data_IF_785159254297
#
_entry.id   IF_785159254297
#
_cell.length_a   1.000
_cell.length_b   1.000
_cell.length_c   1.000
_cell.angle_alpha   90.00
_cell.angle_beta   90.00
_cell.angle_gamma   90.00
#
_symmetry.space_group_name_H-M   'P 1'
#
loop_
_entity.id
_entity.type
_entity.pdbx_description
1 polymer ?
#
# COMPACT_ATOMS: atom_id res chain seq x y z
N UNK A 1 -38.90 22.00 26.76
CA UNK A 1 -37.16 22.54 26.92
C UNK A 1 -35.97 20.96 27.20
N UNK A 2 -37.00 20.25 28.01
CA UNK A 2 -36.73 19.07 28.31
C UNK A 2 -36.28 17.95 27.20
N UNK A 3 -37.64 17.86 26.49
CA UNK A 3 -37.52 17.12 25.07
C UNK A 3 -36.81 17.19 24.39
N UNK A 4 -36.43 18.78 24.10
CA UNK A 4 -35.42 18.95 22.87
C UNK A 4 -33.69 19.00 23.66
N UNK A 5 -33.58 18.33 24.84
CA UNK A 5 -32.26 18.19 25.34
C UNK A 5 -32.43 16.76 25.48
N UNK A 6 -33.21 16.35 25.43
CA UNK A 6 -33.40 14.52 25.13
C UNK A 6 -32.95 14.19 24.43
N UNK A 7 -33.51 14.58 23.16
CA UNK A 7 -33.59 14.09 21.31
C UNK A 7 -32.65 14.63 20.87
N UNK A 8 -32.03 15.98 21.26
CA UNK A 8 -30.29 16.11 20.56
C UNK A 8 -29.64 15.13 21.24
N UNK A 9 -29.41 14.73 22.53
CA UNK A 9 -28.71 13.86 23.33
C UNK A 9 -28.74 12.35 22.22
N UNK A 10 -29.88 11.80 22.10
CA UNK A 10 -29.88 10.70 21.47
C UNK A 10 -29.30 11.02 19.92
N UNK A 11 -29.91 11.81 19.08
CA UNK A 11 -29.00 12.49 17.87
C UNK A 11 -27.84 11.99 17.77
N UNK A 12 -27.46 12.81 18.65
CA UNK A 12 -25.68 13.00 18.67
C UNK A 12 -25.02 11.88 19.14
N UNK A 13 -25.90 10.96 20.14
CA UNK A 13 -25.10 9.54 20.22
C UNK A 13 -25.41 8.66 19.05
N UNK A 14 -26.15 8.72 18.56
CA UNK A 14 -26.77 7.68 17.44
C UNK A 14 -26.21 8.18 16.28
N UNK A 15 -25.28 9.74 15.73
CA UNK A 15 -24.80 9.82 15.04
C UNK A 15 -23.67 9.80 15.58
N UNK A 16 -23.15 9.99 16.18
CA UNK A 16 -21.35 9.61 16.72
C UNK A 16 -21.20 8.16 16.53
N UNK A 17 -22.12 6.89 16.91
CA UNK A 17 -22.07 6.08 16.48
C UNK A 17 -21.87 5.16 15.43
N UNK A 18 -22.58 5.56 14.38
CA UNK A 18 -22.70 5.50 13.02
C UNK A 18 -21.76 6.16 12.50
N UNK A 19 -20.93 7.12 12.87
CA UNK A 19 -20.20 7.60 12.37
C UNK A 19 -18.81 6.77 12.29
N UNK A 20 -18.76 6.49 13.83
CA UNK A 20 -17.44 5.35 14.36
C UNK A 20 -17.70 4.03 13.32
N UNK A 21 -18.79 3.83 13.34
CA UNK A 21 -19.03 2.46 12.99
C UNK A 21 -18.54 2.17 11.21
N UNK A 22 -18.75 3.50 10.74
CA UNK A 22 -18.60 3.70 9.20
C UNK A 22 -16.72 3.86 9.20
N UNK A 23 -16.49 4.87 9.98
CA UNK A 23 -14.97 5.17 10.00
C UNK A 23 -14.25 3.74 9.92
N UNK A 24 -14.25 2.99 11.00
CA UNK A 24 -13.32 1.75 11.57
C UNK A 24 -13.47 0.73 9.93
N UNK A 25 -14.79 0.66 9.25
CA UNK A 25 -14.69 -0.13 8.16
C UNK A 25 -14.19 -0.07 7.08
N UNK A 26 -14.41 2.03 6.60
CA UNK A 26 -13.53 2.63 5.46
C UNK A 26 -12.47 2.15 6.23
N UNK A 27 -11.86 2.41 7.22
CA UNK A 27 -10.24 2.43 7.32
C UNK A 27 -9.81 0.58 7.48
N UNK A 28 -10.50 -0.18 7.65
CA UNK A 28 -10.11 -1.80 7.42
C UNK A 28 -10.14 -1.82 5.62
N UNK A 29 -10.74 -1.50 5.08
CA UNK A 29 -11.08 -2.04 3.91
C UNK A 29 -9.92 -1.08 2.98
N UNK A 30 -10.11 -0.10 3.02
CA UNK A 30 -9.09 1.00 2.33
C UNK A 30 -7.32 0.36 2.55
N UNK A 31 -7.25 0.30 3.88
CA UNK A 31 -5.59 -0.22 4.40
C UNK A 31 -5.75 -2.14 4.18
N UNK A 32 -6.59 -2.59 3.90
CA UNK A 32 -6.19 -4.10 3.32
C UNK A 32 -5.99 -3.74 1.79
N UNK A 33 -6.66 -3.36 0.90
CA UNK A 33 -6.09 -2.67 -0.33
C UNK A 33 -4.99 -2.51 -0.91
N UNK A 34 -4.34 -1.30 -0.01
CA UNK A 34 -3.25 -1.18 0.05
C UNK A 34 -2.31 -2.47 0.58
N UNK A 35 -2.77 -3.21 1.69
CA UNK A 35 -1.90 -3.42 1.85
C UNK A 35 -1.29 -4.91 1.11
N UNK A 36 -2.74 -5.07 0.33
CA UNK A 36 -2.67 -6.53 -0.53
C UNK A 36 -1.65 -6.20 -1.88
N UNK A 37 -1.84 -5.06 -2.53
CA UNK A 37 -0.64 -4.68 -3.38
C UNK A 37 0.90 -4.49 -2.70
N UNK A 38 0.77 -3.68 -1.57
CA UNK A 38 2.34 -4.16 -1.00
C UNK A 38 2.36 -5.44 -0.56
N UNK A 39 1.65 -6.19 -0.63
CA UNK A 39 2.08 -8.00 -0.13
C UNK A 39 2.24 -8.68 -1.11
N UNK A 40 1.84 -8.55 -2.77
CA UNK A 40 2.00 -8.88 -3.74
C UNK A 40 3.00 -8.49 -4.49
N UNK A 41 3.50 -6.69 -4.67
CA UNK A 41 4.77 -6.79 -4.41
C UNK A 41 6.29 -7.33 -4.20
N UNK A 42 6.32 -7.50 -2.41
CA UNK A 42 7.32 -8.23 -1.62
C UNK A 42 6.88 -9.62 -1.80
N UNK A 43 5.73 -10.24 -2.35
CA UNK A 43 5.89 -11.76 -3.15
C UNK A 43 6.46 -12.16 -4.06
N UNK A 44 6.16 -11.06 -4.69
CA UNK A 44 6.96 -11.04 -6.08
C UNK A 44 8.32 -11.04 -6.65
N UNK A 45 8.71 -9.67 -5.53
CA UNK A 45 10.22 -9.43 -5.19
C UNK A 45 10.98 -10.66 -4.02
N UNK A 46 10.47 -11.30 -3.63
CA UNK A 46 10.72 -12.52 -2.56
C UNK A 46 10.76 -13.85 -3.12
N UNK A 47 10.35 -14.25 -4.19
CA UNK A 47 10.66 -15.52 -5.19
C UNK A 47 11.97 -15.44 -5.59
N UNK A 48 12.82 -16.88 -5.46
CA UNK A 48 13.93 -16.80 -5.42
C UNK A 48 14.64 -16.61 -6.52
N UNK A 49 14.25 -16.80 -7.74
CA UNK A 49 15.14 -16.43 -9.35
C UNK A 49 15.82 -15.42 -9.59
N UNK A 50 15.47 -14.81 -8.92
CA UNK A 50 16.18 -13.28 -9.02
C UNK A 50 16.78 -12.11 -7.98
N UNK A 51 17.91 -11.30 -7.73
CA UNK A 51 17.94 -10.50 -6.41
C UNK A 51 17.36 -9.50 -6.99
N UNK A 52 17.25 -8.78 -8.67
CA UNK A 52 16.85 -7.45 -8.62
C UNK A 52 15.85 -8.03 -9.92
N UNK A 53 14.86 -7.45 -10.32
CA UNK A 53 13.72 -7.32 -11.38
C UNK A 53 13.76 -6.12 -12.28
N UNK A 54 13.78 -6.24 -13.92
CA UNK A 54 13.58 -4.88 -14.30
C UNK A 54 11.81 -4.24 -14.02
N UNK A 55 12.31 -3.02 -13.94
CA UNK A 55 10.96 -2.38 -13.73
C UNK A 55 9.62 -2.78 -14.45
N UNK A 56 10.29 -2.61 -16.28
CA UNK A 56 9.28 -3.23 -17.03
C UNK A 56 8.73 -4.82 -16.46
N UNK A 57 9.26 -5.75 -16.33
CA UNK A 57 8.70 -6.77 -15.87
C UNK A 57 7.64 -7.07 -14.88
N UNK A 58 8.42 -6.12 -13.57
CA UNK A 58 7.56 -5.69 -12.40
C UNK A 58 6.30 -4.90 -13.19
N UNK A 59 6.59 -4.25 -13.90
CA UNK A 59 5.17 -3.44 -14.36
C UNK A 59 3.71 -4.57 -14.90
N UNK A 60 4.71 -5.13 -15.90
CA UNK A 60 4.17 -6.01 -16.87
C UNK A 60 2.72 -7.18 -15.71
N UNK A 61 3.73 -7.38 -14.62
CA UNK A 61 2.94 -8.32 -13.78
C UNK A 61 2.19 -8.49 -12.92
N UNK A 62 2.30 -6.53 -12.37
CA UNK A 62 1.54 -6.29 -11.59
C UNK A 62 -0.23 -5.53 -11.92
N UNK A 63 0.30 -4.59 -12.89
CA UNK A 63 -0.37 -4.04 -13.68
C UNK A 63 -1.00 -2.82 -13.00
N UNK A 64 -2.18 -2.33 -13.47
CA UNK A 64 -3.15 -1.06 -12.83
C UNK A 64 -2.43 -0.45 -11.75
N UNK A 65 -1.35 0.22 -12.13
CA UNK A 65 -0.42 1.31 -11.54
C UNK A 65 0.29 2.25 -12.35
N UNK A 66 -0.16 3.20 -12.44
CA UNK A 66 0.76 4.27 -13.91
C UNK A 66 2.38 3.88 -12.87
N UNK A 67 3.70 4.29 -13.34
CA UNK A 67 4.62 4.51 -13.21
C UNK A 67 5.37 4.92 -11.98
N UNK A 68 5.16 6.17 -11.50
CA UNK A 68 5.17 7.02 -10.06
C UNK A 68 4.39 5.93 -9.36
N UNK A 69 3.15 5.61 -9.06
CA UNK A 69 2.22 4.60 -8.41
C UNK A 69 3.51 3.48 -7.95
N UNK A 70 3.50 2.60 -8.85
CA UNK A 70 4.43 1.35 -9.08
C UNK A 70 5.74 1.80 -7.87
N UNK A 71 6.53 2.86 -8.03
CA UNK A 71 7.20 3.15 -7.81
C UNK A 71 7.23 3.21 -6.67
N UNK A 72 6.35 4.42 -5.90
CA UNK A 72 5.96 4.57 -4.42
C UNK A 72 5.74 3.52 -3.85
N UNK A 73 4.61 2.44 -4.41
CA UNK A 73 4.22 1.04 -4.09
C UNK A 73 5.47 0.11 -3.60
N UNK A 74 6.76 -0.05 -4.36
CA UNK A 74 7.88 -0.90 -4.50
C UNK A 74 8.79 -0.15 -3.44
N UNK A 75 8.56 1.03 -2.79
CA UNK A 75 9.70 1.64 -1.44
C UNK A 75 8.52 0.94 -0.40
N UNK A 76 7.17 1.32 -0.36
CA UNK A 76 6.11 0.87 0.66
C UNK A 76 6.76 -0.83 0.76
N UNK A 77 6.85 -1.30 0.16
CA UNK A 77 6.98 -2.81 -0.04
C UNK A 77 8.20 -3.38 0.96
N UNK A 78 9.54 -2.09 0.88
CA UNK A 78 10.42 -1.95 0.93
C UNK A 78 11.63 -2.40 0.35
N UNK A 79 11.18 -2.00 -1.40
CA UNK A 79 12.20 -2.45 -2.13
C UNK A 79 13.08 -0.53 -3.11
N UNK A 80 14.57 -1.29 -3.07
CA UNK A 80 15.22 -0.31 -3.50
C UNK A 80 15.37 0.00 -5.21
N UNK A 81 15.74 1.29 -5.46
CA UNK A 81 16.82 1.30 -6.69
C UNK A 81 17.64 1.10 -7.40
N UNK A 82 17.66 0.42 -8.39
CA UNK A 82 19.16 0.06 -8.86
C UNK A 82 19.08 1.01 -10.09
N UNK A 83 20.41 1.21 -10.55
CA UNK A 83 20.04 1.26 -12.13
C UNK A 83 21.70 1.29 -13.13
N UNK A 84 21.47 0.19 -13.47
CA UNK A 84 22.48 -0.62 -14.43
C UNK A 84 23.73 0.58 -15.34
N UNK A 85 24.46 0.71 -15.73
CA UNK A 85 25.60 1.16 -16.80
C UNK A 85 24.93 1.67 -17.92
N UNK A 86 23.95 0.57 -18.56
CA UNK A 86 23.16 0.99 -19.66
C UNK A 86 21.83 1.82 -19.43
N UNK A 87 21.53 2.39 -18.12
CA UNK A 87 20.55 3.03 -18.14
C UNK A 87 19.33 2.34 -17.08
N UNK A 88 19.49 1.25 -17.52
CA UNK A 88 18.15 0.27 -17.15
C UNK A 88 17.56 0.64 -15.42
N UNK A 89 16.35 0.56 -15.22
CA UNK A 89 15.82 0.62 -14.24
C UNK A 89 16.24 -0.74 -13.41
N UNK A 90 16.65 -1.13 -12.83
CA UNK A 90 15.97 -2.51 -11.52
C UNK A 90 15.66 -2.34 -10.53
N UNK A 91 14.40 -3.20 -9.60
CA UNK A 91 14.17 -3.00 -8.33
C UNK A 91 14.60 -4.58 -7.63
N UNK A 92 14.91 -4.23 -6.56
CA UNK A 92 15.05 -5.55 -5.88
C UNK A 92 14.86 -5.18 -3.75
N UNK A 93 14.52 -6.11 -2.78
CA UNK A 93 14.15 -5.80 -1.99
C UNK A 93 15.29 -5.69 -0.97
N UNK A 94 15.39 -3.99 0.07
CA UNK A 94 16.64 -4.06 0.88
C UNK A 94 17.09 -5.11 1.67
N UNK A 95 16.31 -6.39 1.95
CA UNK A 95 16.55 -6.86 2.98
C UNK A 95 17.52 -8.19 2.28
N UNK A 96 17.78 -8.07 0.65
CA UNK A 96 18.13 -9.10 -0.22
C UNK A 96 19.50 -8.60 -0.64
N UNK A 97 19.91 -7.06 -1.01
CA UNK A 97 20.35 -6.34 -1.82
C UNK A 97 21.38 -6.14 -1.06
N UNK A 98 21.43 -5.78 0.84
CA UNK A 98 22.24 -4.75 1.37
C UNK A 98 23.71 -4.76 0.92
N UNK A 99 24.31 -5.85 0.59
CA UNK A 99 25.77 -5.55 0.20
C UNK A 99 26.13 -4.71 -1.27
N UNK A 100 24.80 -4.34 -2.02
CA UNK A 100 24.94 -3.64 -3.26
C UNK A 100 24.49 -2.37 -2.89
N UNK A 101 24.33 -1.95 -1.71
CA UNK A 101 23.68 -0.40 -1.45
C UNK A 101 24.72 0.17 -1.09
#
# INVERSE_FOLDING_TARGET
MVETIITSIVTAAATSLITFLLQERKLRTELRTEFMAVAAVSALLKRADWQKRSFEEIRKRLGGFDDDQLRRLLVRAGAVRFVSPDGREFWGLMARNADDL
#
